data_IF_548116132211
#
_entry.id   IF_548116132211
#
_cell.length_a   1.000
_cell.length_b   1.000
_cell.length_c   1.000
_cell.angle_alpha   90.00
_cell.angle_beta   90.00
_cell.angle_gamma   90.00
#
_symmetry.space_group_name_H-M   'P 1'
#
loop_
_entity.id
_entity.type
_entity.pdbx_description
1 polymer ?
#
# COMPACT_ATOMS: atom_id res chain seq x y z
N UNK A 1 5.23 -3.34 -4.44
CA UNK A 1 5.58 -4.74 -4.17
C UNK A 1 4.24 -5.49 -3.40
N UNK A 2 4.27 -6.63 -3.54
CA UNK A 2 3.01 -7.76 -2.35
C UNK A 2 3.53 -7.76 -1.25
N UNK A 3 2.68 -7.69 -0.62
CA UNK A 3 2.51 -7.89 0.99
C UNK A 3 3.45 -9.59 0.99
N UNK A 4 4.68 -9.57 1.16
CA UNK A 4 4.91 -10.95 1.45
C UNK A 4 5.57 -10.44 3.22
N UNK A 5 5.84 -12.29 3.97
CA UNK A 5 6.24 -11.82 5.30
C UNK A 5 7.43 -11.68 5.53
N UNK A 6 8.21 -11.46 4.79
CA UNK A 6 9.59 -10.52 4.95
C UNK A 6 9.53 -8.97 5.19
N UNK A 7 8.33 -8.71 3.91
CA UNK A 7 7.79 -7.42 4.10
C UNK A 7 7.18 -6.78 4.94
N UNK A 8 6.67 -7.28 6.03
CA UNK A 8 5.67 -7.41 7.31
C UNK A 8 7.12 -7.09 8.17
N UNK A 9 7.52 -8.58 7.98
CA UNK A 9 8.41 -8.33 9.56
C UNK A 9 10.10 -7.23 9.37
N UNK A 10 10.15 -6.34 8.48
CA UNK A 10 10.61 -5.43 8.18
C UNK A 10 9.84 -4.28 8.30
N UNK A 11 9.03 -4.13 8.20
CA UNK A 11 7.56 -2.84 8.61
C UNK A 11 7.79 -2.79 10.03
N UNK A 12 7.35 -3.86 10.61
CA UNK A 12 7.80 -4.45 12.18
C UNK A 12 8.34 -3.91 12.81
N UNK A 13 9.51 -4.38 12.03
CA UNK A 13 10.95 -3.42 12.92
C UNK A 13 11.08 -1.81 12.47
N UNK A 14 10.52 -1.44 11.54
CA UNK A 14 10.62 -0.01 11.33
C UNK A 14 9.85 0.60 12.27
N UNK A 15 8.78 0.25 12.25
CA UNK A 15 8.18 0.71 13.43
C UNK A 15 7.93 0.69 14.85
N UNK A 16 8.89 -0.38 15.43
CA UNK A 16 9.85 -0.73 16.49
C UNK A 16 10.59 0.60 16.53
N UNK A 17 11.62 0.82 16.10
CA UNK A 17 12.62 1.61 15.91
C UNK A 17 11.76 2.66 15.75
N UNK A 18 10.91 3.37 14.88
CA UNK A 18 10.65 5.01 15.04
C UNK A 18 10.17 4.82 16.48
N UNK A 19 9.33 3.73 17.09
CA UNK A 19 8.34 4.13 18.37
C UNK A 19 9.58 3.89 19.50
N UNK A 20 10.90 3.35 19.38
CA UNK A 20 11.65 3.80 20.25
C UNK A 20 12.03 4.87 20.26
N UNK A 21 12.39 5.64 19.21
CA UNK A 21 12.89 6.93 19.14
C UNK A 21 12.32 7.91 19.89
N UNK A 22 10.88 7.77 19.60
CA UNK A 22 9.82 8.13 20.20
C UNK A 22 9.68 8.32 22.02
N UNK A 23 10.01 6.86 21.94
CA UNK A 23 10.05 6.84 23.49
C UNK A 23 11.35 7.65 24.17
N UNK A 24 12.43 7.25 23.44
CA UNK A 24 13.77 8.09 23.99
C UNK A 24 13.58 9.31 23.79
N UNK A 25 12.99 10.06 23.36
CA UNK A 25 13.02 11.41 23.33
C UNK A 25 11.99 12.09 24.05
N UNK A 26 11.08 11.05 24.80
CA UNK A 26 10.04 11.41 25.39
C UNK A 26 10.63 11.23 27.22
N UNK A 27 11.60 10.08 27.38
CA UNK A 27 12.28 10.20 28.41
C UNK A 27 13.23 11.49 28.75
N UNK A 28 14.18 11.67 27.80
CA UNK A 28 14.98 12.76 27.62
C UNK A 28 13.83 13.83 27.54
N UNK A 29 13.21 14.46 27.56
CA UNK A 29 12.26 15.78 27.93
C UNK A 29 11.06 15.14 29.09
N UNK A 30 11.01 13.93 29.70
CA UNK A 30 10.54 13.89 31.17
C UNK A 30 11.16 14.04 32.02
N UNK A 31 12.79 13.96 31.78
CA UNK A 31 13.48 13.80 32.85
C UNK A 31 13.73 15.58 33.03
N UNK A 32 13.53 16.49 31.95
CA UNK A 32 13.91 18.03 31.90
C UNK A 32 12.85 19.03 32.33
N UNK A 33 11.42 17.98 32.65
CA UNK A 33 10.31 18.35 33.30
C UNK A 33 9.17 17.20 33.57
N UNK A 34 8.74 17.21 34.31
CA UNK A 34 7.88 15.88 34.57
C UNK A 34 6.16 15.91 33.89
N UNK A 35 5.78 16.97 33.99
CA UNK A 35 4.98 17.41 32.55
C UNK A 35 4.78 16.47 30.95
N UNK A 36 5.69 16.44 30.64
CA UNK A 36 6.31 15.81 29.36
C UNK A 36 6.20 14.06 29.35
N UNK A 37 6.00 13.71 30.47
CA UNK A 37 4.94 12.11 30.67
C UNK A 37 4.65 12.08 30.07
N UNK A 38 3.00 12.87 29.20
CA UNK A 38 1.90 12.93 28.66
C UNK A 38 2.05 12.80 27.05
N UNK A 39 3.45 12.47 27.07
CA UNK A 39 3.99 12.38 25.43
C UNK A 39 4.05 10.95 25.04
N UNK A 40 3.85 10.22 26.61
CA UNK A 40 3.40 8.54 26.10
C UNK A 40 2.90 7.93 25.31
N UNK A 41 1.73 8.79 25.14
CA UNK A 41 0.09 8.73 24.41
C UNK A 41 0.66 8.36 22.92
N UNK A 42 2.41 8.95 22.54
CA UNK A 42 2.56 9.22 21.09
C UNK A 42 3.33 8.01 20.70
N UNK A 43 3.66 6.93 21.79
CA UNK A 43 4.87 5.83 21.58
C UNK A 43 3.50 4.63 20.74
N UNK A 44 2.64 4.29 21.44
CA UNK A 44 1.45 3.40 20.44
C UNK A 44 0.95 4.69 19.11
N UNK A 45 0.44 5.77 19.47
CA UNK A 45 0.30 6.71 17.94
C UNK A 45 1.13 6.04 17.20
N UNK A 46 2.54 6.51 17.44
CA UNK A 46 3.33 6.58 16.06
C UNK A 46 3.81 5.14 15.48
N UNK A 47 3.82 4.00 16.33
CA UNK A 47 3.64 2.60 15.88
C UNK A 47 2.70 2.37 14.81
N UNK A 48 1.44 2.37 15.45
CA UNK A 48 0.04 2.24 14.76
C UNK A 48 0.25 3.05 13.34
N UNK A 49 0.43 4.37 13.31
CA UNK A 49 0.84 5.21 12.28
C UNK A 49 2.08 4.53 11.02
N UNK A 50 3.04 3.97 11.57
CA UNK A 50 4.11 3.48 10.69
C UNK A 50 3.39 2.12 9.91
N UNK A 51 2.65 1.37 11.04
CA UNK A 51 1.85 0.53 10.50
C UNK A 51 0.37 0.12 9.12
N UNK A 52 -0.14 1.65 9.58
CA UNK A 52 -1.24 1.72 9.35
C UNK A 52 -1.44 1.37 7.34
N UNK A 53 -0.29 2.09 6.65
CA UNK A 53 0.07 1.88 5.64
C UNK A 53 -0.33 -0.21 5.07
N UNK A 54 0.91 -0.67 5.79
CA UNK A 54 1.46 -1.53 5.86
C UNK A 54 -0.72 -3.34 6.12
N UNK A 55 -0.79 -2.24 6.78
CA UNK A 55 -2.11 -3.02 6.95
C UNK A 55 -3.40 -2.88 6.17
N UNK A 56 -3.35 -1.59 5.45
CA UNK A 56 -4.06 -1.64 4.86
C UNK A 56 -4.18 -2.35 3.44
N UNK A 57 -2.68 -2.50 2.76
CA UNK A 57 -2.37 -2.81 1.49
C UNK A 57 -2.94 -4.28 1.74
N UNK A 58 -2.50 -5.03 3.29
CA UNK A 58 -3.06 -6.53 3.53
C UNK A 58 -4.66 -6.50 3.43
N UNK A 59 -5.28 -5.80 4.24
CA UNK A 59 -6.69 -6.07 3.94
C UNK A 59 -7.25 -6.08 2.25
N UNK A 60 -6.69 -5.13 1.36
CA UNK A 60 -6.78 -5.19 0.28
C UNK A 60 -6.92 -6.03 -0.38
N UNK A 61 -5.90 -6.88 0.02
CA UNK A 61 -5.18 -8.00 -1.26
C UNK A 61 -5.83 -9.10 -0.71
N UNK A 62 -6.59 -8.88 0.48
CA UNK A 62 -7.62 -10.10 0.99
C UNK A 62 -8.95 -10.41 0.37
N UNK A 63 -9.29 -8.92 -0.01
CA UNK A 63 -10.19 -8.83 -0.55
C UNK A 63 -10.50 -9.31 -1.49
N UNK A 64 -11.68 -9.91 -2.34
CA UNK A 64 -11.94 -10.60 -3.71
C UNK A 64 -12.07 -9.50 -4.65
N UNK A 65 -11.22 -10.25 -5.73
CA UNK A 65 -11.32 -9.12 -7.03
C UNK A 65 -12.59 -9.05 -7.63
N UNK A 66 -13.22 -7.89 -7.93
CA UNK A 66 -14.73 -7.41 -8.15
C UNK A 66 -14.76 -7.88 -10.01
N UNK A 67 -16.01 -8.82 -10.38
CA UNK A 67 -15.80 -9.35 -11.23
C UNK A 67 -16.14 -8.63 -12.93
N UNK A 68 -16.78 -7.51 -12.47
CA UNK A 68 -16.66 -6.09 -13.24
C UNK A 68 -15.56 -5.86 -13.68
N UNK A 69 -14.13 -5.89 -12.63
CA UNK A 69 -12.98 -5.03 -12.94
C UNK A 69 -12.50 -6.19 -13.77
N UNK A 70 -12.61 -7.62 -13.59
CA UNK A 70 -12.23 -8.44 -14.02
C UNK A 70 -12.72 -8.58 -15.15
N UNK A 71 -13.94 -8.60 -15.66
CA UNK A 71 -13.95 -8.09 -17.24
C UNK A 71 -13.19 -7.47 -18.17
N UNK A 72 -13.28 -6.37 -17.67
CA UNK A 72 -12.93 -4.96 -18.12
C UNK A 72 -10.93 -5.40 -18.14
N UNK A 73 -10.53 -5.92 -17.37
CA UNK A 73 -9.04 -6.09 -17.76
C UNK A 73 -9.21 -7.46 -18.98
N UNK A 74 -9.82 -8.68 -18.98
CA UNK A 74 -10.00 -9.38 -19.80
C UNK A 74 -10.36 -8.81 -21.45
N UNK A 75 -10.95 -8.00 -21.16
CA UNK A 75 -11.46 -7.13 -22.42
C UNK A 75 -10.62 -6.46 -22.94
N UNK A 76 -10.04 -5.32 -22.76
CA UNK A 76 -9.01 -3.90 -22.85
C UNK A 76 -7.26 -4.39 -22.42
N UNK A 77 -7.03 -5.44 -21.86
CA UNK A 77 -5.55 -5.71 -21.26
C UNK A 77 -4.92 -6.93 -21.54
N UNK A 78 -4.63 -6.99 -23.10
CA UNK A 78 -3.47 -7.84 -23.67
C UNK A 78 -2.82 -8.63 -22.92
N UNK A 79 -2.19 -7.75 -22.47
CA UNK A 79 -0.84 -8.17 -21.32
C UNK A 79 -2.11 -8.99 -19.85
N UNK A 80 -2.79 -8.74 -19.76
CA UNK A 80 -3.60 -9.78 -18.44
C UNK A 80 -3.81 -11.09 -18.78
N UNK A 81 -4.50 -10.54 -20.31
CA UNK A 81 -4.88 -11.92 -21.05
C UNK A 81 -4.00 -13.11 -21.35
N UNK A 82 -2.81 -12.65 -21.29
CA UNK A 82 -1.56 -13.72 -22.12
C UNK A 82 -0.92 -14.07 -20.57
N UNK A 83 -1.39 -13.26 -19.19
CA UNK A 83 -0.75 -14.30 -18.20
C UNK A 83 -1.22 -15.92 -17.84
N UNK A 84 -0.80 -16.73 -16.82
CA UNK A 84 -1.30 -17.85 -16.48
C UNK A 84 -1.60 -17.22 -15.26
N UNK A 85 -2.03 -18.01 -14.33
CA UNK A 85 -3.30 -17.93 -13.20
C UNK A 85 -2.89 -17.34 -12.17
N UNK A 86 -1.22 -17.63 -11.99
CA UNK A 86 -0.41 -17.44 -10.60
C UNK A 86 -0.34 -15.21 -11.36
N UNK A 87 0.44 -15.43 -12.48
CA UNK A 87 0.39 -14.04 -12.83
C UNK A 87 -1.08 -13.30 -12.78
N UNK A 88 -2.19 -13.76 -12.65
CA UNK A 88 -3.14 -13.31 -13.23
C UNK A 88 -3.89 -12.83 -11.68
N UNK A 89 -3.63 -13.82 -10.97
CA UNK A 89 -3.51 -13.22 -9.46
C UNK A 89 -2.77 -11.92 -9.03
N UNK A 90 -1.08 -12.38 -9.22
CA UNK A 90 -0.73 -11.17 -8.95
C UNK A 90 -1.29 -9.89 -9.67
N UNK A 91 -1.41 -9.07 -10.69
CA UNK A 91 -1.95 -8.81 -11.78
C UNK A 91 -2.72 -8.19 -10.81
N UNK A 92 -4.14 -9.24 -10.82
CA UNK A 92 -5.18 -8.09 -9.88
C UNK A 92 -5.28 -7.99 -8.51
N UNK A 93 -4.16 -8.07 -7.89
CA UNK A 93 -3.26 -7.35 -6.36
C UNK A 93 -2.76 -6.44 -6.97
N UNK A 94 -2.19 -6.31 -7.56
CA UNK A 94 -1.32 -4.71 -7.80
C UNK A 94 -2.20 -3.72 -8.64
N UNK A 95 -3.52 -4.25 -9.04
CA UNK A 95 -3.94 -3.34 -9.89
C UNK A 95 -5.19 -2.71 -8.46
N UNK A 96 -5.48 -3.60 -7.71
CA UNK A 96 -6.28 -3.35 -6.32
C UNK A 96 -5.67 -2.56 -5.58
N UNK A 97 -4.49 -3.06 -5.34
CA UNK A 97 -3.32 -2.14 -4.46
C UNK A 97 -3.26 -0.66 -4.93
N UNK A 98 -3.33 -0.22 -6.82
CA UNK A 98 -3.14 0.85 -6.93
C UNK A 98 -4.03 1.62 -6.75
N UNK A 99 -5.62 0.87 -7.09
CA UNK A 99 -7.14 1.51 -6.88
C UNK A 99 -7.33 2.15 -5.39
N UNK A 100 -6.62 1.61 -4.20
CA UNK A 100 -7.21 1.75 -2.83
C UNK A 100 -5.95 3.31 -2.59
N UNK A 101 -4.49 2.92 -3.01
CA UNK A 101 -3.78 3.83 -2.57
C UNK A 101 -3.40 4.87 -3.40
N UNK A 102 -3.79 5.08 -5.12
CA UNK A 102 -3.72 6.13 -6.02
C UNK A 102 -5.01 6.96 -6.28
N UNK A 103 -5.06 7.99 -6.17
CA UNK A 103 -6.24 8.70 -6.05
C UNK A 103 -6.05 9.63 -8.27
N UNK A 104 -6.75 8.55 -8.90
CA UNK A 104 -7.78 9.10 -10.28
C UNK A 104 -7.78 10.28 -10.34
N UNK A 105 -7.62 11.44 -10.64
CA UNK A 105 -8.76 12.95 -10.95
C UNK A 105 -8.62 12.97 -12.78
N UNK A 106 -9.73 12.32 -13.39
CA UNK A 106 -9.82 13.32 -14.35
C UNK A 106 -9.77 15.61 -14.40
N UNK A 107 -8.93 15.60 -15.16
CA UNK A 107 -8.47 17.28 -15.74
C UNK A 107 -9.87 17.79 -16.88
N UNK A 108 -11.21 18.41 -16.23
CA UNK A 108 -11.72 18.52 -17.25
C UNK A 108 -12.49 17.39 -18.39
N UNK A 109 -12.29 15.47 -17.94
CA UNK A 109 -12.97 14.98 -17.97
C UNK A 109 -13.54 14.54 -17.00
N UNK A 110 -14.53 13.59 -17.02
CA UNK A 110 -15.18 12.82 -16.31
C UNK A 110 -14.29 11.47 -16.24
N UNK A 111 -13.88 10.51 -15.22
CA UNK A 111 -13.39 9.04 -14.94
C UNK A 111 -14.85 8.05 -14.57
N UNK A 112 -14.49 7.19 -15.07
CA UNK A 112 -15.50 6.21 -15.06
C UNK A 112 -14.69 5.17 -14.41
N UNK A 113 -15.37 3.79 -14.02
CA UNK A 113 -14.98 2.79 -13.50
C UNK A 113 -13.47 2.17 -14.58
N UNK A 114 -14.24 2.26 -15.94
CA UNK A 114 -13.20 1.55 -16.83
C UNK A 114 -12.22 1.93 -16.86
N UNK A 115 -11.94 3.42 -16.64
CA UNK A 115 -10.98 4.58 -17.10
C UNK A 115 -9.67 3.97 -15.89
N UNK A 116 -10.44 4.26 -14.42
CA UNK A 116 -9.87 3.71 -13.62
C UNK A 116 -8.71 2.35 -13.45
N UNK A 117 -9.66 1.16 -14.13
CA UNK A 117 -9.23 0.03 -14.22
C UNK A 117 -7.93 0.29 -15.04
N UNK A 118 -8.16 0.65 -16.51
CA UNK A 118 -7.24 0.91 -17.42
C UNK A 118 -6.09 1.86 -17.33
N UNK A 119 -6.14 2.43 -16.30
CA UNK A 119 -4.61 3.80 -15.47
C UNK A 119 -4.20 2.93 -14.49
N UNK A 120 -4.91 2.06 -13.45
CA UNK A 120 -4.32 0.90 -12.79
C UNK A 120 -3.41 -0.04 -13.08
N UNK A 121 -4.61 -0.59 -14.63
CA UNK A 121 -3.33 -1.62 -15.24
C UNK A 121 -2.00 -1.31 -15.97
N UNK A 122 -2.35 -0.35 -16.28
CA UNK A 122 -1.19 1.01 -17.61
C UNK A 122 -0.21 1.07 -16.52
N UNK A 123 -0.20 1.84 -14.88
CA UNK A 123 0.73 1.64 -13.72
C UNK A 123 1.31 0.19 -13.57
N UNK A 124 0.39 -0.70 -13.49
CA UNK A 124 0.92 -2.02 -13.25
C UNK A 124 1.61 -2.83 -14.02
N UNK A 125 1.86 -2.50 -15.16
CA UNK A 125 2.39 -3.50 -16.15
C UNK A 125 3.91 -3.15 -16.21
N UNK A 126 4.59 -1.70 -16.36
CA UNK A 126 5.44 -1.75 -16.54
C UNK A 126 6.67 -2.33 -15.10
N UNK A 127 5.85 -2.62 -13.88
CA UNK A 127 6.57 -2.65 -12.72
C UNK A 127 5.82 -4.24 -12.69
N UNK A 128 5.06 -5.23 -13.23
CA UNK A 128 5.21 -6.30 -13.21
C UNK A 128 6.20 -7.32 -13.02
N UNK A 129 6.81 -7.30 -14.15
CA UNK A 129 8.51 -7.86 -14.43
C UNK A 129 9.58 -8.36 -13.53
N UNK A 130 9.35 -7.00 -12.23
CA UNK A 130 9.96 -6.70 -11.30
C UNK A 130 9.57 -6.93 -10.00
N UNK A 131 9.76 -8.32 -9.53
CA UNK A 131 9.23 -8.81 -8.37
C UNK A 131 9.37 -7.92 -7.06
N UNK A 132 10.34 -7.11 -7.05
CA UNK A 132 10.65 -6.03 -5.72
C UNK A 132 10.45 -4.77 -5.85
N UNK A 133 9.91 -4.18 -7.41
CA UNK A 133 9.81 -2.88 -7.91
C UNK A 133 8.19 -1.76 -6.87
N UNK A 134 8.82 -0.73 -6.40
CA UNK A 134 7.57 0.54 -6.01
C UNK A 134 8.21 1.88 -6.71
N UNK A 135 6.76 1.99 -6.93
CA UNK A 135 7.21 3.96 -7.58
C UNK A 135 7.09 4.90 -6.28
N UNK A 136 8.29 5.63 -6.26
CA UNK A 136 8.54 6.17 -5.56
C UNK A 136 8.18 7.47 -5.98
N UNK A 137 7.34 8.20 -5.27
CA UNK A 137 6.78 9.41 -5.47
C UNK A 137 6.39 10.00 -6.98
N UNK A 138 5.15 9.78 -7.70
CA UNK A 138 4.43 10.85 -8.28
C UNK A 138 3.94 12.10 -7.45
#
# INVERSE_FOLDING_TARGET
MLVTPEANGRNQRQALVAAGLVAWAVGLLGWLSPALWLLLGLIPFTYWWVRRRYLRRMAVMQRPFPAHREQILRAHVAFFEALDEVGKARFRQLVQIFLDEVRITGIRTEVDETIRVLVAASAAIPIFGFHDWEYHRL
#
